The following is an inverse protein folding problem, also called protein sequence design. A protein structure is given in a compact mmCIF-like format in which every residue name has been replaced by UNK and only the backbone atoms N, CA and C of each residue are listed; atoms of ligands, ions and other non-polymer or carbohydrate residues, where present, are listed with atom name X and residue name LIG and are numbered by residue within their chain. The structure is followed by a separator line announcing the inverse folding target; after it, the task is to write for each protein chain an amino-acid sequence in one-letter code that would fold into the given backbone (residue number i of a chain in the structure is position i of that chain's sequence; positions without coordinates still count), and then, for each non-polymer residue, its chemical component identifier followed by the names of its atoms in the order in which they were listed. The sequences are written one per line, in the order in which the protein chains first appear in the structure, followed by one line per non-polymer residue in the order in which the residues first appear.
data_IF_700448554321
#
_entry.id   IF_700448554321
#
_cell.length_a   1.000
_cell.length_b   1.000
_cell.length_c   1.000
_cell.angle_alpha   90.00
_cell.angle_beta   90.00
_cell.angle_gamma   90.00
#
_symmetry.space_group_name_H-M   'P 1'
#
loop_
_entity.id
_entity.type
_entity.pdbx_description
1 polymer ?
#
# COMPACT_ATOMS: atom_id res chain seq x y z
N UNK A 1 8.93 -22.84 24.70
CA UNK A 1 8.59 -23.94 23.35
C UNK A 1 9.44 -24.18 23.26
N UNK A 2 9.76 -25.53 23.03
CA UNK A 2 11.54 -26.02 22.45
C UNK A 2 11.48 -25.84 20.98
N UNK A 3 12.65 -25.04 20.00
CA UNK A 3 12.68 -24.69 18.86
C UNK A 3 12.39 -26.18 18.45
N UNK A 4 12.64 -27.15 18.55
CA UNK A 4 12.64 -28.38 17.83
C UNK A 4 11.24 -28.87 17.28
N UNK A 5 10.28 -28.23 18.56
CA UNK A 5 8.58 -28.44 18.39
C UNK A 5 8.38 -27.36 17.59
N UNK A 6 8.16 -26.19 17.28
CA UNK A 6 8.08 -25.21 16.52
C UNK A 6 8.75 -25.77 14.94
N UNK A 7 9.71 -26.39 15.03
CA UNK A 7 10.27 -26.47 13.17
C UNK A 7 8.96 -27.91 12.71
N UNK A 8 8.86 -28.95 13.70
CA UNK A 8 7.68 -29.89 13.43
C UNK A 8 6.66 -29.82 13.34
N UNK A 9 5.78 -28.68 13.78
CA UNK A 9 4.31 -28.02 13.77
C UNK A 9 4.39 -27.27 12.32
N UNK A 10 5.03 -26.67 12.16
CA UNK A 10 6.11 -26.23 10.73
C UNK A 10 5.57 -27.10 9.70
N UNK A 11 6.62 -28.00 9.45
CA UNK A 11 6.45 -29.29 8.59
C UNK A 11 4.74 -30.14 8.85
N UNK A 12 4.05 -29.85 9.85
CA UNK A 12 2.78 -30.78 9.45
C UNK A 12 1.58 -29.47 9.16
N UNK A 13 1.91 -28.26 8.82
CA UNK A 13 0.78 -27.10 8.49
C UNK A 13 0.46 -26.62 9.66
N UNK A 14 0.65 -26.71 10.75
CA UNK A 14 0.04 -26.00 12.17
C UNK A 14 0.45 -24.66 12.26
N UNK A 15 -0.82 -23.80 11.79
CA UNK A 15 0.15 -22.71 11.83
C UNK A 15 -0.06 -22.36 13.60
N UNK A 16 1.24 -21.80 14.27
CA UNK A 16 1.26 -21.46 15.34
C UNK A 16 0.80 -20.83 15.96
N UNK A 17 -0.23 -19.96 15.41
CA UNK A 17 -0.88 -18.76 16.08
C UNK A 17 -2.50 -19.01 15.39
N UNK A 18 -4.03 -19.20 16.14
CA UNK A 18 -4.64 -19.20 16.06
C UNK A 18 -5.57 -17.57 15.93
N UNK A 19 -6.98 -18.32 14.96
CA UNK A 19 -7.61 -16.54 15.07
C UNK A 19 -7.75 -15.66 16.26
N UNK A 20 -7.93 -16.64 17.80
CA UNK A 20 -7.71 -15.69 18.50
C UNK A 20 -6.52 -15.13 18.86
N UNK A 21 -5.49 -15.39 19.04
CA UNK A 21 -3.90 -15.13 18.78
C UNK A 21 -4.12 -13.43 18.49
N UNK A 22 -4.55 -13.60 16.83
CA UNK A 22 -4.78 -12.29 16.13
C UNK A 22 -5.67 -11.46 16.66
N UNK A 23 -6.62 -11.43 17.69
CA UNK A 23 -7.89 -10.99 17.78
C UNK A 23 -7.18 -10.60 19.49
N UNK A 24 -6.58 -11.46 19.95
CA UNK A 24 -5.39 -10.53 21.40
C UNK A 24 -4.01 -9.63 20.99
N UNK A 25 -3.68 -9.87 20.15
CA UNK A 25 -2.61 -9.09 19.29
C UNK A 25 -3.62 -7.67 19.01
N UNK A 26 -4.45 -7.78 18.55
CA UNK A 26 -5.21 -6.37 17.99
C UNK A 26 -5.33 -5.61 19.32
N UNK A 27 -6.27 -6.60 20.19
CA UNK A 27 -6.94 -5.67 20.91
C UNK A 27 -5.63 -5.41 22.45
N UNK A 28 -4.08 -5.79 22.45
CA UNK A 28 -3.33 -5.49 23.09
C UNK A 28 -2.61 -4.11 22.07
N UNK A 29 -2.41 -4.11 20.81
CA UNK A 29 -1.25 -3.51 20.36
C UNK A 29 -2.25 -2.31 19.16
N UNK A 30 -3.28 -2.44 19.06
CA UNK A 30 -3.79 -0.78 18.35
C UNK A 30 -3.92 0.49 19.35
N UNK A 31 -3.08 1.29 18.64
CA UNK A 31 -3.37 2.61 18.96
C UNK A 31 -4.28 3.46 18.45
N UNK A 32 -4.60 4.93 18.96
CA UNK A 32 -5.20 5.56 18.57
C UNK A 32 -4.13 6.53 17.51
N UNK A 33 -4.68 7.11 16.44
CA UNK A 33 -3.76 7.60 15.49
C UNK A 33 -4.36 9.48 15.36
N UNK A 34 -5.61 9.40 16.28
CA UNK A 34 -6.62 10.65 15.83
C UNK A 34 -7.27 11.38 14.80
N UNK A 35 -7.92 12.16 14.42
CA UNK A 35 -7.99 12.92 13.34
C UNK A 35 -7.23 13.33 12.86
N UNK A 36 -6.66 13.47 11.62
CA UNK A 36 -5.46 13.83 10.77
C UNK A 36 -5.81 14.24 9.55
N UNK A 37 -5.11 15.31 8.82
CA UNK A 37 -6.00 15.51 7.99
C UNK A 37 -4.88 14.62 6.47
N UNK A 38 -5.33 13.78 5.48
CA UNK A 38 -4.39 13.26 4.54
C UNK A 38 -3.07 13.44 4.58
N UNK A 39 -2.54 14.29 4.15
CA UNK A 39 -1.12 14.74 3.78
C UNK A 39 -0.51 14.62 5.42
N UNK A 40 -0.58 14.71 6.51
CA UNK A 40 -0.25 14.59 7.74
C UNK A 40 0.16 13.24 8.48
N UNK A 41 -0.88 12.42 7.46
CA UNK A 41 -0.66 10.84 8.47
C UNK A 41 0.62 10.23 7.80
N UNK A 42 1.45 9.45 8.42
CA UNK A 42 2.58 8.87 8.03
C UNK A 42 1.76 7.37 7.36
N UNK A 43 2.26 7.44 6.13
CA UNK A 43 1.69 6.02 5.20
C UNK A 43 3.26 5.31 5.10
N UNK A 44 2.49 3.58 5.53
CA UNK A 44 3.25 2.38 5.36
C UNK A 44 3.12 1.65 4.66
N UNK A 45 4.14 0.37 3.53
CA UNK A 45 2.98 -0.71 2.99
C UNK A 45 2.07 -1.62 3.98
N UNK A 46 1.46 -2.40 3.75
CA UNK A 46 0.36 -3.45 3.97
C UNK A 46 1.63 -4.80 4.78
N UNK A 47 3.17 -4.79 4.48
CA UNK A 47 3.91 -5.42 4.38
C UNK A 47 4.43 -5.58 6.28
N UNK A 48 4.20 -7.03 6.47
CA UNK A 48 4.43 -7.90 7.82
C UNK A 48 5.51 -7.53 8.54
N UNK A 49 6.37 -7.21 7.76
CA UNK A 49 7.88 -7.56 8.25
C UNK A 49 8.06 -6.68 9.14
N UNK A 50 9.46 -6.43 9.86
CA UNK A 50 9.96 -5.54 10.56
C UNK A 50 10.47 -4.42 9.52
N UNK A 51 10.19 -3.19 10.21
CA UNK A 51 10.90 -1.99 9.76
C UNK A 51 12.15 -1.92 10.36
N UNK A 52 13.00 -1.64 9.78
CA UNK A 52 14.70 -1.34 10.47
C UNK A 52 14.80 -0.19 11.40
N UNK A 53 14.25 0.74 11.15
CA UNK A 53 13.93 1.35 12.70
C UNK A 53 13.21 1.25 13.60
N UNK A 54 13.76 0.37 14.56
CA UNK A 54 13.17 -0.64 15.55
C UNK A 54 12.10 1.04 16.25
N UNK A 55 10.70 0.99 16.35
CA UNK A 55 9.78 1.52 17.10
C UNK A 55 9.06 2.22 15.83
N UNK A 56 9.63 2.44 14.44
CA UNK A 56 8.52 3.16 13.23
C UNK A 56 7.19 2.45 13.35
N UNK A 57 6.28 2.93 13.57
CA UNK A 57 5.10 2.72 13.68
C UNK A 57 4.01 3.57 12.27
N UNK A 58 4.16 3.37 11.38
CA UNK A 58 3.35 4.27 10.11
C UNK A 58 1.82 4.08 11.13
N UNK A 59 1.36 5.47 10.49
CA UNK A 59 -0.23 5.60 11.13
C UNK A 59 -1.02 4.94 10.56
N UNK A 60 -0.71 4.26 9.19
CA UNK A 60 -1.39 3.82 8.45
C UNK A 60 -0.84 2.89 7.34
N UNK A 61 -1.35 1.55 7.04
CA UNK A 61 -0.54 0.43 6.15
C UNK A 61 -2.02 0.34 4.85
N UNK A 62 -1.17 0.79 3.47
CA UNK A 62 -1.73 0.97 2.22
C UNK A 62 -0.67 0.04 1.16
N UNK A 63 -1.19 -0.77 0.54
CA UNK A 63 -0.93 -1.35 -0.65
C UNK A 63 0.02 -0.88 -1.34
N UNK A 64 1.54 -0.95 -0.82
CA UNK A 64 2.57 -0.05 -1.69
C UNK A 64 2.74 1.01 -1.18
N UNK A 65 2.19 1.59 0.17
CA UNK A 65 2.23 3.16 1.09
C UNK A 65 2.27 3.88 0.22
N UNK A 66 2.74 5.37 0.11
CA UNK A 66 2.20 6.20 -0.89
C UNK A 66 2.77 6.28 -2.07
N UNK A 67 3.44 5.44 -2.54
CA UNK A 67 4.08 4.86 -4.08
C UNK A 67 3.35 3.71 -4.84
N UNK A 68 1.94 3.53 -3.61
CA UNK A 68 0.95 2.92 -4.28
C UNK A 68 -0.35 3.27 -4.29
N UNK A 69 -0.33 4.58 -4.15
CA UNK A 69 -1.52 5.67 -4.32
C UNK A 69 -1.00 6.26 -5.51
N UNK A 70 0.46 6.45 -5.91
CA UNK A 70 0.50 7.44 -7.04
C UNK A 70 0.13 6.36 -8.53
N UNK A 71 0.50 4.88 -8.28
CA UNK A 71 0.82 4.05 -9.30
C UNK A 71 -0.88 3.92 -9.19
N UNK A 72 -1.59 3.71 -8.29
CA UNK A 72 -3.42 3.93 -8.54
C UNK A 72 -3.95 4.74 -9.27
N UNK A 73 -3.09 6.27 -9.10
CA UNK A 73 -3.87 7.42 -9.94
C UNK A 73 -3.15 7.47 -10.94
N UNK A 74 -2.27 7.42 -11.08
CA UNK A 74 -1.51 6.76 -13.08
C UNK A 74 -2.22 5.94 -13.48
N UNK A 75 -2.60 4.63 -13.04
CA UNK A 75 -3.55 3.50 -13.42
C UNK A 75 -5.30 4.12 -13.81
N UNK A 76 -5.66 4.95 -13.36
CA UNK A 76 -6.64 5.19 -13.29
C UNK A 76 -6.52 6.95 -14.20
N UNK A 77 -5.44 7.33 -14.20
CA UNK A 77 -5.17 8.31 -15.64
C UNK A 77 -5.22 7.62 -17.10
N UNK A 78 -4.29 6.16 -17.02
CA UNK A 78 -4.21 5.16 -18.31
C UNK A 78 -5.61 4.80 -18.93
N UNK A 79 -6.39 4.64 -17.98
CA UNK A 79 -8.18 4.18 -18.37
C UNK A 79 -8.76 5.01 -19.05
N UNK A 80 -8.46 6.21 -18.74
CA UNK A 80 -9.02 7.40 -19.10
C UNK A 80 -8.69 7.74 -20.36
N UNK A 81 -7.41 8.16 -20.58
CA UNK A 81 -6.31 8.02 -21.71
C UNK A 81 -6.97 6.68 -23.25
N UNK A 82 -6.72 5.46 -22.62
CA UNK A 82 -7.17 4.35 -23.19
C UNK A 82 -8.98 4.44 -24.24
N UNK A 83 -9.94 4.90 -23.14
CA UNK A 83 -11.17 5.15 -23.29
C UNK A 83 -11.71 6.20 -23.92
N UNK A 84 -10.72 6.92 -24.06
CA UNK A 84 -10.57 8.39 -25.47
C UNK A 84 -9.75 8.48 -26.26
N UNK A 85 -9.17 7.22 -26.21
CA UNK A 85 -8.28 7.30 -27.54
C UNK A 85 -6.88 8.10 -27.45
N UNK A 86 -6.73 8.61 -26.14
CA UNK A 86 -5.19 9.26 -26.41
C UNK A 86 -4.32 8.57 -26.11
N UNK A 87 -3.45 8.73 -27.03
CA UNK A 87 -2.11 7.78 -27.06
C UNK A 87 -1.15 8.50 -26.24
N UNK A 88 0.27 8.42 -25.57
CA UNK A 88 1.09 8.70 -24.36
C UNK A 88 1.93 10.01 -25.61
N UNK A 89 1.82 10.95 -24.91
CA UNK A 89 3.21 11.63 -24.22
C UNK A 89 2.83 12.95 -23.72
N UNK A 90 1.79 12.97 -22.44
CA UNK A 90 1.07 14.08 -22.18
C UNK A 90 2.75 14.36 -20.61
N UNK A 91 3.23 15.37 -20.36
CA UNK A 91 3.28 15.73 -19.02
C UNK A 91 2.82 15.70 -18.16
N UNK A 92 3.09 14.36 -17.29
CA UNK A 92 2.61 14.21 -15.91
C UNK A 92 2.56 14.98 -14.68
N UNK A 93 3.65 15.56 -14.76
CA UNK A 93 4.78 16.34 -13.95
C UNK A 93 4.07 17.15 -12.74
N UNK A 94 2.45 17.83 -14.01
CA UNK A 94 1.61 18.33 -13.03
C UNK A 94 0.91 17.74 -12.24
N UNK A 95 0.13 16.17 -12.76
CA UNK A 95 -0.32 15.59 -11.85
C UNK A 95 0.08 14.64 -11.23
N UNK A 96 1.34 14.66 -10.90
CA UNK A 96 2.30 14.08 -9.78
C UNK A 96 2.35 15.51 -8.51
N UNK A 97 2.01 16.66 -9.26
CA UNK A 97 2.52 17.40 -8.18
C UNK A 97 0.85 17.83 -7.62
N UNK A 98 -0.13 17.78 -8.01
CA UNK A 98 -1.66 17.76 -7.52
C UNK A 98 -1.65 16.15 -6.61
N UNK A 99 -1.01 15.35 -7.18
CA UNK A 99 -1.02 14.24 -6.29
C UNK A 99 -0.21 14.13 -4.73
N UNK A 100 0.81 14.13 -5.21
CA UNK A 100 1.84 14.89 -3.98
C UNK A 100 1.56 15.75 -2.84
N UNK A 101 0.24 16.97 -3.52
CA UNK A 101 -0.30 17.73 -2.58
C UNK A 101 -1.22 17.22 -2.00
N UNK A 102 -2.11 16.23 -2.32
CA UNK A 102 -3.24 15.00 -1.68
C UNK A 102 -2.60 14.48 -0.76
N UNK A 103 -1.64 14.10 -0.76
CA UNK A 103 -0.79 12.59 0.03
C UNK A 103 0.07 12.91 0.89
N UNK A 104 0.26 14.28 0.37
CA UNK A 104 1.73 14.86 1.64
C UNK A 104 3.27 13.88 1.02
N UNK A 105 4.24 14.01 1.48
CA UNK A 105 5.27 13.06 1.25
C UNK A 105 5.45 11.62 1.05
N UNK A 106 5.63 10.87 0.10
CA UNK A 106 5.51 10.25 -0.91
C UNK A 106 6.32 9.27 -0.18
N UNK A 107 5.56 8.03 0.51
CA UNK A 107 6.60 7.09 1.42
C UNK A 107 6.64 6.00 0.40
N UNK A 108 8.02 5.35 0.41
CA UNK A 108 8.01 3.98 -0.54
C UNK A 108 9.03 3.05 0.35
N UNK A 109 9.10 1.75 0.12
CA UNK A 109 10.10 1.00 0.58
C UNK A 109 10.62 -0.16 0.12
N UNK A 110 11.64 -0.51 0.40
CA UNK A 110 12.23 -1.61 0.11
C UNK A 110 12.71 -2.66 1.13
N UNK A 111 13.68 -4.01 1.15
CA UNK A 111 14.09 -4.10 1.68
C UNK A 111 15.39 -4.48 1.75
N UNK A 112 15.80 -5.20 3.18
CA UNK A 112 17.31 -5.06 3.25
C UNK A 112 18.51 -6.30 2.61
N UNK A 113 17.89 -7.03 1.64
CA UNK A 113 18.65 -7.36 0.54
C UNK A 113 19.41 -6.95 -0.52
N UNK A 114 20.50 -7.26 -0.84
CA UNK A 114 21.29 -6.75 -2.05
C UNK A 114 20.56 -7.46 -3.06
N UNK A 115 19.76 -6.18 -3.48
CA UNK A 115 19.16 -6.02 -5.10
C UNK A 115 20.26 -5.71 -5.95
N UNK A 116 21.65 -5.20 -6.00
CA UNK A 116 22.65 -5.12 -6.59
C UNK A 116 22.53 -3.43 -7.16
N UNK A 117 23.32 -3.07 -7.54
CA UNK A 117 23.45 -1.47 -7.90
C UNK A 117 22.40 -0.88 -9.09
N UNK A 118 21.96 -1.62 -9.95
CA UNK A 118 20.74 -1.50 -11.10
C UNK A 118 19.47 -1.81 -10.61
N UNK A 119 19.52 -2.29 -9.16
CA UNK A 119 17.86 -2.57 -9.08
C UNK A 119 17.35 -0.96 -8.94
N UNK A 120 15.91 -1.65 -8.91
CA UNK A 120 14.32 -1.02 -8.59
C UNK A 120 14.52 -0.70 -6.68
N UNK A 121 14.48 1.06 -6.77
CA UNK A 121 14.47 1.49 -5.48
C UNK A 121 13.33 1.02 -4.43
N UNK A 122 12.22 0.17 -5.16
CA UNK A 122 11.10 -0.29 -4.22
C UNK A 122 11.78 -1.59 -4.83
N UNK A 123 12.54 -2.71 -4.89
CA UNK A 123 12.65 -3.46 -5.24
C UNK A 123 11.74 -4.69 -4.24
N UNK A 124 12.50 -4.54 -2.96
CA UNK A 124 11.52 -5.23 -1.94
C UNK A 124 10.24 -5.39 -1.65
N UNK A 125 9.53 -4.40 -2.26
CA UNK A 125 8.00 -4.16 -2.27
C UNK A 125 7.27 -5.20 -3.50
N UNK A 126 6.81 -5.92 -3.01
CA UNK A 126 5.96 -7.11 -3.58
C UNK A 126 4.88 -6.39 -4.36
N UNK A 127 4.17 -5.24 -3.99
CA UNK A 127 3.14 -4.35 -4.58
C UNK A 127 4.03 -3.80 -5.39
N UNK A 128 4.54 -2.90 -5.24
CA UNK A 128 5.15 -1.77 -6.43
C UNK A 128 6.10 -2.40 -7.27
N UNK A 129 6.74 -3.32 -7.11
CA UNK A 129 7.36 -4.46 -7.89
C UNK A 129 6.79 -4.87 -9.00
N UNK A 130 5.55 -5.82 -8.57
CA UNK A 130 4.40 -6.23 -9.09
C UNK A 130 3.78 -5.31 -10.00
N UNK A 131 3.57 -3.91 -9.83
CA UNK A 131 2.50 -2.88 -10.38
C UNK A 131 3.66 -2.60 -11.79
N UNK A 132 5.12 -2.20 -11.98
CA UNK A 132 5.94 -1.80 -12.28
C UNK A 132 7.12 -2.78 -13.22
N UNK A 133 6.45 -4.40 -13.21
CA UNK A 133 6.88 -5.46 -14.08
C UNK A 133 5.83 -5.87 -14.68
N UNK A 134 4.38 -6.15 -13.91
CA UNK A 134 3.45 -6.83 -14.87
C UNK A 134 2.47 -5.63 -14.75
N UNK A 135 2.64 -4.76 -16.02
CA UNK A 135 1.77 -3.62 -16.43
C UNK A 135 0.77 -4.26 -16.81
N UNK A 136 0.17 -4.79 -17.30
CA UNK A 136 -1.44 -5.33 -18.07
C UNK A 136 -2.15 -5.47 -16.81
N UNK A 137 -1.84 -6.43 -15.88
CA UNK A 137 -2.08 -6.97 -14.62
C UNK A 137 -2.32 -5.46 -13.71
N UNK A 138 -1.70 -5.02 -13.26
CA UNK A 138 -2.39 -3.73 -12.21
C UNK A 138 -2.54 -2.31 -13.14
N UNK A 139 -3.08 -2.35 -14.63
CA UNK A 139 -3.22 -1.50 -15.41
C UNK A 139 -2.58 -0.34 -15.39
N UNK A 140 -1.20 -0.81 -15.69
CA UNK A 140 -0.45 0.41 -15.60
C UNK A 140 -0.15 0.82 -17.11
N UNK A 141 0.04 2.01 -17.66
CA UNK A 141 1.14 2.24 -18.60
C UNK A 141 2.43 1.99 -18.59
N UNK A 142 2.95 2.01 -19.94
CA UNK A 142 4.73 1.10 -20.06
C UNK A 142 5.33 2.62 -19.63
N UNK A 143 4.75 3.76 -20.72
CA UNK A 143 5.37 5.17 -20.27
C UNK A 143 5.49 5.72 -18.89
N UNK A 144 4.17 5.30 -18.12
CA UNK A 144 3.76 6.06 -16.24
C UNK A 144 4.81 4.81 -16.10
N UNK A 145 5.27 3.57 -15.56
CA UNK A 145 6.05 2.75 -15.27
C UNK A 145 7.57 2.84 -15.62
N UNK A 146 7.81 3.86 -16.39
CA UNK A 146 8.97 4.03 -16.59
C UNK A 146 9.65 5.41 -16.52
N UNK A 147 8.46 6.00 -16.11
CA UNK A 147 8.85 7.28 -15.29
C UNK A 147 8.95 7.39 -13.88
N UNK A 148 8.03 6.62 -13.13
CA UNK A 148 8.33 6.32 -12.46
C UNK A 148 9.44 5.37 -11.99
N UNK A 149 10.12 4.61 -12.73
CA UNK A 149 11.51 4.34 -12.33
C UNK A 149 12.67 4.69 -12.51
N UNK A 150 12.83 5.79 -13.63
CA UNK A 150 13.65 6.53 -14.50
C UNK A 150 14.29 8.05 -13.58
N UNK A 151 12.85 8.51 -13.65
CA UNK A 151 12.57 9.85 -13.02
C UNK A 151 12.14 9.77 -12.22
N UNK A 152 10.79 9.85 -11.33
CA UNK A 152 10.40 9.51 -10.00
C UNK A 152 10.70 9.38 -8.39
N UNK A 153 11.55 8.30 -8.85
CA UNK A 153 12.20 7.68 -7.66
C UNK A 153 13.12 7.92 -7.12
N UNK A 154 13.92 8.71 -8.18
CA UNK A 154 15.54 9.26 -7.98
C UNK A 154 15.27 10.46 -7.40
N UNK A 155 13.96 11.53 -8.08
CA UNK A 155 13.62 12.48 -8.03
C UNK A 155 13.48 12.65 -6.35
N UNK A 156 12.50 12.06 -5.74
CA UNK A 156 11.89 11.65 -4.46
C UNK A 156 13.65 11.59 -3.06
N UNK A 157 14.40 10.51 -3.92
CA UNK A 157 15.78 10.57 -3.51
C UNK A 157 16.72 11.87 -3.15
N UNK A 158 16.97 12.34 -4.20
CA UNK A 158 17.70 13.81 -4.40
C UNK A 158 16.28 14.86 -3.17
N UNK A 159 15.32 14.89 -3.13
CA UNK A 159 14.88 15.57 -2.08
C UNK A 159 15.00 14.83 -0.69
N UNK A 160 15.73 14.19 -0.43
CA UNK A 160 15.89 12.87 1.07
C UNK A 160 15.07 12.30 0.98
N UNK A 161 14.11 11.91 0.34
CA UNK A 161 13.18 10.61 0.50
C UNK A 161 13.90 9.43 -0.29
N UNK A 162 14.22 9.00 1.16
CA UNK A 162 14.83 7.52 0.83
C UNK A 162 13.82 6.33 1.32
N UNK A 163 13.83 5.01 0.40
CA UNK A 163 13.08 4.05 0.97
C UNK A 163 13.25 3.52 2.57
N UNK A 164 11.65 3.56 2.92
CA UNK A 164 11.49 2.50 4.12
C UNK A 164 12.35 1.06 3.60
N UNK A 165 13.25 0.37 5.20
CA UNK A 165 14.07 -0.64 4.83
C UNK A 165 13.22 -1.74 5.55
N UNK A 166 12.66 -2.50 5.16
CA UNK A 166 12.25 -3.91 6.02
C UNK A 166 12.98 -4.72 5.77
N UNK A 167 13.32 -5.79 7.00
CA UNK A 167 14.37 -6.80 7.29
C UNK A 167 13.35 -7.99 7.64
N UNK A 168 13.59 -9.10 7.27
CA UNK A 168 13.76 -10.50 7.65
C UNK A 168 12.38 -11.01 6.63
N UNK A 169 12.08 -12.21 7.31
CA UNK A 169 11.12 -12.97 6.13
C UNK A 169 9.52 -12.82 6.66
N UNK A 170 8.70 -12.68 5.42
CA UNK A 170 7.43 -12.84 5.39
C UNK A 170 6.64 -14.05 6.15
N UNK A 171 5.96 -13.73 7.20
CA UNK A 171 5.33 -14.80 8.17
C UNK A 171 3.68 -14.63 8.55
N UNK A 172 3.18 -13.45 7.87
CA UNK A 172 1.87 -13.25 8.13
C UNK A 172 1.16 -14.48 8.45
N UNK A 173 0.36 -14.25 9.85
CA UNK A 173 -0.85 -15.54 9.96
C UNK A 173 -2.37 -14.74 9.33
N UNK A 174 -2.38 -13.95 9.66
CA UNK A 174 -3.80 -13.14 8.93
C UNK A 174 -3.40 -11.83 8.25
N UNK A 175 -4.96 -11.56 7.45
CA UNK A 175 -5.44 -10.54 7.23
C UNK A 175 -5.58 -9.29 7.92
N UNK A 176 -5.54 -8.26 8.25
CA UNK A 176 -6.23 -7.37 9.38
C UNK A 176 -6.66 -6.61 8.86
N UNK A 177 -8.14 -6.03 8.13
CA UNK A 177 -8.46 -5.15 7.88
C UNK A 177 -8.70 -4.16 8.73
N UNK A 178 -8.57 -2.77 8.65
CA UNK A 178 -9.02 -1.84 9.74
C UNK A 178 -9.77 -0.81 9.07
N UNK A 179 -11.37 -0.57 9.49
CA UNK A 179 -12.61 0.08 8.59
C UNK A 179 -13.08 0.79 9.55
N UNK A 180 -11.52 1.88 9.83
CA UNK A 180 -12.10 3.48 10.77
C UNK A 180 -10.73 4.20 10.46
N UNK A 181 -10.98 5.36 10.64
CA UNK A 181 -9.89 6.17 10.17
C UNK A 181 -9.21 6.77 11.88
N UNK A 182 -9.64 5.96 12.55
CA UNK A 182 -8.72 6.20 14.14
C UNK A 182 -7.91 5.14 14.56
N UNK A 183 -7.75 4.29 14.30
CA UNK A 183 -6.93 2.70 14.49
C UNK A 183 -5.64 2.74 13.52
N UNK A 184 -4.91 3.06 14.60
CA UNK A 184 -3.24 2.51 14.21
C UNK A 184 -3.46 0.84 15.05
N UNK A 185 -2.39 0.16 14.24
CA UNK A 185 -2.31 -1.24 14.49
C UNK A 185 -0.79 -1.47 13.99
N UNK A 186 0.26 -2.09 14.46
CA UNK A 186 1.80 -2.44 13.85
C UNK A 186 1.61 -3.47 13.31
N UNK A 187 2.80 -4.19 12.62
CA UNK A 187 2.67 -5.13 11.71
C UNK A 187 3.06 -6.32 12.45
N UNK A 188 3.52 -6.14 13.22
CA UNK A 188 3.99 -7.43 14.05
C UNK A 188 4.29 -7.12 15.76
N UNK A 189 4.51 -8.20 16.81
CA UNK A 189 4.86 -8.15 18.23
C UNK A 189 6.28 -8.60 18.26
N UNK A 190 6.58 -8.14 19.98
CA UNK A 190 7.97 -8.75 19.71
C UNK A 190 7.60 -10.72 20.60
N UNK A 191 6.69 -11.25 20.05
CA UNK A 191 6.15 -12.70 19.90
C UNK A 191 6.74 -12.99 18.96
N UNK A 192 6.79 -12.24 17.41
CA UNK A 192 6.71 -12.83 16.58
C UNK A 192 6.01 -12.83 15.57
N UNK A 193 4.67 -12.75 16.07
CA UNK A 193 3.27 -12.73 15.41
C UNK A 193 3.19 -11.64 14.56
N UNK A 194 3.23 -12.42 12.94
CA UNK A 194 2.88 -11.02 12.25
C UNK A 194 1.97 -10.80 11.47
N UNK A 195 1.35 -9.81 11.14
CA UNK A 195 -0.20 -9.75 10.26
C UNK A 195 0.13 -8.58 9.31
N UNK A 196 -0.80 -9.17 7.93
CA UNK A 196 -0.66 -8.01 7.01
C UNK A 196 -1.78 -7.13 7.52
N UNK A 197 -1.54 -5.85 7.28
CA UNK A 197 -2.52 -4.95 8.26
C UNK A 197 -2.80 -3.57 6.63
N UNK A 198 -4.26 -3.54 6.35
CA UNK A 198 -4.68 -2.69 5.30
C UNK A 198 -5.98 -1.74 6.17
N UNK A 199 -5.67 -0.32 6.11
CA UNK A 199 -6.22 0.22 6.31
C UNK A 199 -7.70 1.07 5.30
N UNK A 200 -8.64 0.69 5.34
CA UNK A 200 -9.42 0.27 4.51
C UNK A 200 -10.32 1.68 4.31
N UNK A 201 -10.38 2.20 5.53
CA UNK A 201 -11.55 4.01 5.53
C UNK A 201 -10.55 4.72 5.11
N UNK A 202 -9.17 4.75 5.24
CA UNK A 202 -8.12 5.70 4.77
C UNK A 202 -7.75 5.51 3.71
N UNK A 203 -7.25 4.66 2.75
CA UNK A 203 -6.94 3.86 1.87
C UNK A 203 -8.18 4.49 1.08
N UNK A 204 -9.86 4.74 1.40
CA UNK A 204 -10.80 5.00 0.08
C UNK A 204 -10.38 6.87 0.54
N UNK A 205 -10.23 7.44 2.02
CA UNK A 205 -10.39 8.99 2.26
C UNK A 205 -8.98 9.49 1.49
N UNK A 206 -7.70 8.71 1.29
CA UNK A 206 -6.71 8.85 0.59
C UNK A 206 -7.48 9.09 -1.45
N UNK A 207 -7.88 8.09 -1.58
CA UNK A 207 -7.96 8.41 -2.95
C UNK A 207 -9.12 9.42 -3.28
N UNK A 208 -10.02 9.48 -2.18
CA UNK A 208 -10.93 10.80 -2.22
C UNK A 208 -10.35 12.31 -2.10
N UNK A 209 -9.46 12.64 -1.44
CA UNK A 209 -8.46 13.40 -1.62
C UNK A 209 -7.47 13.85 -2.82
N UNK A 210 -7.13 12.57 -2.96
CA UNK A 210 -6.23 12.05 -4.67
C UNK A 210 -7.47 12.74 -5.89
N UNK A 211 -8.46 12.35 -5.76
CA UNK A 211 -9.36 12.59 -7.03
C UNK A 211 -9.43 14.26 -6.49
N UNK A 212 -10.14 15.08 -5.70
CA UNK A 212 -9.78 16.16 -5.53
C UNK A 212 -9.20 16.73 -6.13
N UNK A 213 -7.74 16.24 -5.39
CA UNK A 213 -6.53 17.51 -6.08
C UNK A 213 -6.71 17.22 -7.16
N UNK A 214 -6.29 15.91 -8.00
CA UNK A 214 -6.09 15.72 -9.63
C UNK A 214 -7.15 16.09 -10.29
N UNK A 215 -8.68 15.99 -9.96
CA UNK A 215 -9.66 16.54 -10.79
C UNK A 215 -9.01 17.47 -12.09
N UNK A 216 -9.01 18.55 -11.36
CA UNK A 216 -8.67 19.64 -12.53
C UNK A 216 -7.64 19.13 -13.50
N UNK A 217 -6.31 18.85 -13.13
CA UNK A 217 -5.92 18.01 -14.78
C UNK A 217 -6.64 16.79 -15.50
N UNK A 218 -7.62 16.10 -14.76
CA UNK A 218 -8.11 14.67 -15.24
C UNK A 218 -9.64 16.02 -16.18
N UNK A 219 -9.67 16.87 -15.97
CA UNK A 219 -11.40 17.39 -16.34
C UNK A 219 -10.47 18.48 -17.50
N UNK A 220 -9.18 18.73 -17.68
CA UNK A 220 -8.58 19.51 -18.97
C UNK A 220 -7.94 18.76 -19.77
N UNK A 221 -7.87 17.71 -19.60
CA UNK A 221 -7.69 16.66 -20.89
C UNK A 221 -8.69 15.68 -20.96
N UNK A 222 -9.97 15.54 -20.50
CA UNK A 222 -11.00 14.81 -20.53
C UNK A 222 -12.18 15.79 -19.98
N UNK A 223 -12.55 16.68 -21.12
CA UNK A 223 -13.57 18.10 -20.86
C UNK A 223 -14.81 17.05 -19.92
N UNK A 224 -15.66 16.49 -20.93
CA UNK A 224 -16.62 15.51 -20.61
C UNK A 224 -16.44 14.91 -19.19
N UNK A 225 -15.16 14.57 -18.34
CA UNK A 225 -15.07 13.99 -17.07
C UNK A 225 -15.83 14.61 -16.05
N UNK A 226 -17.10 13.51 -15.37
CA UNK A 226 -17.41 13.66 -14.11
C UNK A 226 -16.60 13.39 -13.01
N UNK A 227 -16.58 14.18 -11.96
CA UNK A 227 -15.66 13.91 -10.59
C UNK A 227 -16.58 12.52 -9.98
N UNK A 228 -17.09 12.46 -10.08
CA UNK A 228 -17.87 11.07 -9.72
C UNK A 228 -17.42 9.81 -10.48
N UNK A 229 -16.89 10.05 -11.22
CA UNK A 229 -16.87 9.06 -12.69
C UNK A 229 -15.42 8.75 -12.56
N UNK A 230 -14.65 9.83 -12.27
CA UNK A 230 -13.29 9.80 -11.59
C UNK A 230 -13.28 8.66 -10.62
N UNK A 231 -13.99 9.88 -9.22
CA UNK A 231 -13.62 9.04 -8.42
C UNK A 231 -14.18 7.05 -8.01
N UNK A 232 -15.37 7.01 -8.97
CA UNK A 232 -14.90 5.57 -9.04
C UNK A 232 -13.81 4.83 -9.82
N UNK A 233 -13.65 5.39 -11.06
CA UNK A 233 -12.55 4.95 -11.25
C UNK A 233 -11.35 4.68 -10.72
N UNK A 234 -11.15 5.56 -9.35
CA UNK A 234 -9.61 5.30 -8.61
C UNK A 234 -9.79 4.57 -8.03
N UNK A 235 -11.27 4.25 -7.38
CA UNK A 235 -11.24 2.91 -6.55
C UNK A 235 -11.20 1.48 -7.33
N UNK A 236 -11.74 1.66 -8.38
CA UNK A 236 -11.95 0.42 -9.20
C UNK A 236 -10.67 -0.16 -9.84
N UNK A 237 -9.66 0.69 -9.76
CA UNK A 237 -8.16 0.60 -9.77
C UNK A 237 -7.80 -0.01 -8.88
N UNK A 238 -7.69 1.40 -7.46
CA UNK A 238 -7.22 0.43 -6.43
C UNK A 238 -7.76 -0.91 -6.03
N UNK A 239 -9.16 -0.98 -6.27
CA UNK A 239 -9.41 -2.29 -5.83
C UNK A 239 -8.76 -3.47 -6.94
N UNK A 240 -8.61 -3.70 -8.14
CA UNK A 240 -8.16 -4.61 -8.40
C UNK A 240 -6.66 -4.36 -8.34
N UNK A 241 -5.84 -3.33 -7.99
CA UNK A 241 -4.54 -3.84 -7.28
C UNK A 241 -4.22 -3.96 -6.25
N UNK A 242 -4.98 -3.97 -5.51
CA UNK A 242 -5.49 -4.61 -3.77
C UNK A 242 -5.84 -5.96 -4.35
N UNK A 243 -6.72 -6.50 -5.16
CA UNK A 243 -7.13 -7.85 -5.40
C UNK A 243 -5.64 -8.62 -5.80
N UNK A 244 -4.94 -8.21 -6.72
CA UNK A 244 -4.18 -8.35 -7.35
C UNK A 244 -3.04 -9.06 -6.37
N UNK A 245 -2.68 -8.01 -5.24
CA UNK A 245 -1.84 -8.32 -3.78
C UNK A 245 -2.27 -9.05 -3.17
N UNK A 246 -3.59 -9.13 -2.67
CA UNK A 246 -4.14 -10.48 -1.94
C UNK A 246 -3.81 -11.66 -2.59
N UNK A 247 -4.24 -11.90 -3.45
CA UNK A 247 -4.25 -13.72 -4.84
C UNK A 247 -2.92 -13.67 -4.37
N UNK A 248 -1.68 -12.89 -4.23
CA UNK A 248 -0.18 -13.42 -3.90
C UNK A 248 0.23 -13.39 -2.71
N UNK A 249 0.04 -12.53 -1.83
CA UNK A 249 0.31 -12.51 -0.79
C UNK A 249 -0.30 -13.08 0.91
N UNK A 250 -2.13 -12.70 0.77
CA UNK A 250 -3.10 -13.08 1.96
C UNK A 250 -4.09 -14.52 1.28
N UNK A 251 -3.98 -15.20 0.27
CA UNK A 251 -3.94 -16.36 -0.09
C UNK A 251 -4.58 -17.63 1.15
N UNK A 252 -5.20 -17.56 1.48
CA UNK A 252 -6.40 -18.81 2.22
C UNK A 252 -6.17 -18.28 3.50
N UNK A 253 -5.63 -16.75 4.02
CA UNK A 253 -4.68 -16.49 5.44
C UNK A 253 -6.70 -15.85 6.09
N UNK A 254 -6.89 -16.36 7.09
CA UNK A 254 -7.86 -15.68 7.85
C UNK A 254 -7.76 -14.24 7.93
N UNK A 255 -9.22 -13.60 7.59
CA UNK A 255 -9.66 -11.92 7.51
C UNK A 255 -9.95 -11.58 9.07
N UNK A 256 -9.58 -10.72 9.65
CA UNK A 256 -10.04 -9.88 10.70
C UNK A 256 -10.26 -8.31 10.33
N UNK A 257 -11.49 -8.57 11.12
CA UNK A 257 -11.84 -6.79 10.55
C UNK A 257 -11.82 -5.78 12.10
N UNK A 258 -11.39 -4.86 11.59
CA UNK A 258 -11.88 -3.88 13.20
C UNK A 258 -12.32 -3.16 12.82
N UNK A 259 -13.44 -2.22 13.53
CA UNK A 259 -14.48 -1.57 12.89
C UNK A 259 -14.61 -0.79 13.90
N UNK A 260 -13.95 0.56 14.39
CA UNK A 260 -14.53 1.39 15.73
C UNK A 260 -13.60 -0.01 16.87
N UNK A 261 -14.40 -0.12 17.83
CA UNK A 261 -14.59 -1.08 19.20
C UNK A 261 -14.69 -2.79 18.65
N UNK A 262 -15.52 -2.80 18.08
CA UNK A 262 -15.34 -4.10 17.19
C UNK A 262 -14.39 -4.91 16.67
N UNK A 263 -13.91 -5.85 17.02
CA UNK A 263 -13.12 -7.31 16.14
C UNK A 263 -13.74 -8.33 15.93
N UNK A 264 -13.92 -8.70 14.73
CA UNK A 264 -14.65 -9.74 14.41
C UNK A 264 -13.63 -10.79 13.07
N UNK A 265 -13.98 -11.90 12.89
CA UNK A 265 -13.40 -12.94 11.95
C UNK A 265 -14.67 -12.60 10.35
N UNK A 266 -14.25 -12.23 9.61
CA UNK A 266 -15.11 -12.15 8.38
C UNK A 266 -15.16 -13.36 7.70
#
# INVERSE_FOLDING_TARGET
MNEQQAQHDVELGVMPFSPEDVIDFIKRNRYDIGQRPVYAVSKGCIDDREHRQKGFLPDVALPGAGLGVVITALGSLDLFRKSHGISGDHDISEFIEDLERAIGTVTYHSDDGDHGENSMLCAGCGHAKGALTKLDTYGIHEDDARFILENYLHNLNARGVSPDLYSGSHNAVAVVVIDDTTTGLPAQDGSGLQVYRYHRSWHKKILDDVCDHTYGFMKRLFPNLNVEDYRKCLNEVAEKQLQVTVDHLAKGKPVVVVQDDNIYLA
#
